data_IF_152185115569
#
_entry.id   IF_152185115569
#
_cell.length_a   1.000
_cell.length_b   1.000
_cell.length_c   1.000
_cell.angle_alpha   90.00
_cell.angle_beta   90.00
_cell.angle_gamma   90.00
#
_symmetry.space_group_name_H-M   'P 1'
#
loop_
_entity.id
_entity.type
_entity.pdbx_description
1 polymer ?
#
# COMPACT_ATOMS: atom_id res chain seq x y z
N UNK A 1 12.28 -4.60 -21.64
CA UNK A 1 11.98 -4.35 -20.42
C UNK A 1 10.76 -3.92 -19.25
N UNK A 2 10.03 -4.75 -18.68
CA UNK A 2 8.96 -5.29 -17.21
C UNK A 2 9.72 -4.19 -15.75
N UNK A 3 8.85 -3.32 -15.71
CA UNK A 3 9.10 -2.92 -14.48
C UNK A 3 8.03 -3.45 -13.63
N UNK A 4 9.26 -3.99 -12.19
CA UNK A 4 8.38 -4.68 -11.24
C UNK A 4 8.80 -4.05 -9.62
N UNK A 5 9.52 -3.52 -9.70
CA UNK A 5 10.05 -2.49 -7.98
C UNK A 5 9.10 -1.87 -7.94
N UNK A 6 9.18 -1.56 -6.59
CA UNK A 6 8.00 -0.64 -6.01
C UNK A 6 8.14 0.88 -6.67
N UNK A 7 6.34 1.58 -6.60
CA UNK A 7 6.54 2.94 -7.30
C UNK A 7 7.03 3.81 -6.98
N UNK A 8 7.83 4.28 -5.99
CA UNK A 8 7.94 4.98 -4.84
C UNK A 8 8.77 4.89 -3.56
N UNK A 9 9.98 5.13 -3.24
CA UNK A 9 10.58 5.38 -2.14
C UNK A 9 9.65 5.33 -1.14
N UNK A 10 10.17 4.95 -0.19
CA UNK A 10 9.37 4.23 1.38
C UNK A 10 7.78 4.35 1.31
N UNK A 11 7.36 3.47 -0.07
CA UNK A 11 6.64 2.56 -0.46
C UNK A 11 6.30 1.32 -0.74
N UNK A 12 5.48 0.70 -0.12
CA UNK A 12 4.96 -0.58 -0.52
C UNK A 12 3.94 -0.95 -0.55
N UNK A 13 3.34 -2.41 -1.46
CA UNK A 13 2.01 -3.19 -1.64
C UNK A 13 1.46 -3.14 0.16
N UNK A 14 0.17 -3.26 0.19
CA UNK A 14 -0.50 -3.79 1.00
C UNK A 14 -1.71 -4.16 0.79
N UNK A 15 -2.50 -4.56 1.85
CA UNK A 15 -3.50 -5.30 1.53
C UNK A 15 -4.61 -5.07 2.67
N UNK A 16 -5.99 -4.58 2.28
CA UNK A 16 -7.01 -4.55 3.26
C UNK A 16 -7.97 -6.00 2.85
N UNK A 17 -8.37 -6.55 4.14
CA UNK A 17 -9.44 -7.84 4.13
C UNK A 17 -10.54 -7.24 3.66
N UNK A 18 -11.19 -8.29 2.98
CA UNK A 18 -13.08 -7.55 3.28
C UNK A 18 -13.46 -8.20 4.57
N UNK A 19 -14.19 -7.49 4.69
CA UNK A 19 -15.51 -8.11 6.01
C UNK A 19 -16.16 -8.69 5.76
N UNK A 20 -17.18 -8.70 5.03
CA UNK A 20 -18.10 -10.16 4.44
C UNK A 20 -17.33 -11.00 3.04
N UNK A 21 -16.34 -11.19 2.90
CA UNK A 21 -15.43 -11.85 2.55
C UNK A 21 -13.66 -11.77 2.68
N UNK A 22 -13.68 -12.11 4.11
CA UNK A 22 -11.98 -12.04 4.32
C UNK A 22 -10.87 -12.92 3.50
N UNK A 23 -11.02 -13.69 2.33
CA UNK A 23 -10.06 -13.72 1.80
C UNK A 23 -10.33 -12.63 0.56
N UNK A 24 -10.79 -12.08 0.75
CA UNK A 24 -10.80 -10.92 -0.06
C UNK A 24 -9.86 -9.77 0.24
N UNK A 25 -8.60 -9.56 -1.08
CA UNK A 25 -7.71 -8.71 0.00
C UNK A 25 -7.45 -7.78 -1.15
N UNK A 26 -8.08 -6.41 -0.80
CA UNK A 26 -8.01 -5.16 -1.79
C UNK A 26 -6.69 -4.57 -1.30
N UNK A 27 -6.12 -4.40 -2.74
CA UNK A 27 -4.71 -3.80 -2.89
C UNK A 27 -4.85 -1.81 -2.79
N UNK A 28 -3.73 -1.59 -1.80
CA UNK A 28 -3.62 0.01 -1.35
C UNK A 28 -2.10 -0.42 -1.38
N UNK A 29 -1.53 0.76 -1.26
CA UNK A 29 -0.17 1.38 -1.58
C UNK A 29 0.19 2.14 0.06
N UNK A 30 0.95 1.84 0.90
CA UNK A 30 1.64 2.43 2.18
C UNK A 30 2.70 3.42 1.86
N UNK A 31 2.57 4.21 2.12
CA UNK A 31 3.37 5.20 2.01
C UNK A 31 3.65 5.97 3.79
N UNK A 32 4.99 5.53 3.86
CA UNK A 32 5.96 6.26 5.52
C UNK A 32 5.94 7.29 5.23
N UNK A 33 5.61 8.04 6.06
CA UNK A 33 5.63 9.87 5.90
C UNK A 33 7.11 10.20 6.99
N UNK A 34 8.23 11.18 6.69
CA UNK A 34 8.95 11.38 7.71
C UNK A 34 8.29 11.89 8.53
N UNK A 35 8.82 11.92 10.17
CA UNK A 35 8.55 12.64 11.36
C UNK A 35 8.58 13.94 11.16
N UNK A 36 7.74 14.79 12.15
CA UNK A 36 7.57 16.31 11.73
C UNK A 36 8.74 16.56 12.88
N UNK A 37 10.12 17.26 13.03
CA UNK A 37 10.51 17.58 13.82
C UNK A 37 10.28 18.83 14.74
N UNK A 38 9.44 18.65 15.81
CA UNK A 38 9.15 19.66 16.86
C UNK A 38 10.67 20.58 17.03
N UNK A 39 10.88 21.21 16.64
CA UNK A 39 11.64 22.27 16.67
C UNK A 39 11.14 23.04 18.03
N UNK A 40 12.26 23.09 18.61
CA UNK A 40 12.17 24.03 20.15
C UNK A 40 11.73 25.73 19.50
N UNK A 41 10.79 25.92 20.09
CA UNK A 41 9.81 27.21 19.92
C UNK A 41 10.40 28.54 19.85
N UNK A 42 9.90 29.20 18.94
CA UNK A 42 10.65 30.76 18.56
C UNK A 42 9.27 31.45 19.08
N UNK A 43 8.35 31.39 19.89
CA UNK A 43 6.85 32.01 20.61
C UNK A 43 6.05 32.48 19.08
N UNK A 44 5.72 31.96 18.12
CA UNK A 44 5.27 32.09 17.08
C UNK A 44 4.37 30.68 16.75
N UNK A 45 3.40 30.16 17.36
CA UNK A 45 2.51 29.87 17.70
C UNK A 45 2.56 28.10 16.91
N UNK A 46 3.45 27.68 16.56
CA UNK A 46 3.63 26.37 16.00
C UNK A 46 4.17 25.27 16.94
N UNK A 47 3.05 24.84 17.64
CA UNK A 47 3.67 24.11 19.06
C UNK A 47 3.85 22.74 18.32
N UNK A 48 4.49 21.83 19.27
CA UNK A 48 4.84 20.43 18.78
C UNK A 48 3.30 19.72 18.39
N UNK A 49 3.63 19.33 17.46
CA UNK A 49 2.24 18.22 17.29
C UNK A 49 2.65 17.04 17.77
N UNK A 50 1.32 16.77 19.03
CA UNK A 50 1.99 15.12 19.30
C UNK A 50 2.03 13.82 18.00
N UNK A 51 2.94 12.87 18.77
CA UNK A 51 3.78 11.87 18.12
C UNK A 51 1.42 11.26 17.35
N UNK A 52 1.04 11.65 16.29
CA UNK A 52 0.17 11.00 16.01
C UNK A 52 0.37 10.28 15.39
N UNK A 53 -0.25 8.90 15.36
CA UNK A 53 -0.18 7.74 14.65
C UNK A 53 0.00 7.90 13.34
N UNK A 54 0.12 8.99 12.52
CA UNK A 54 -0.06 9.54 11.18
C UNK A 54 1.59 9.01 10.72
N UNK A 55 1.95 8.15 11.00
CA UNK A 55 3.43 7.63 10.55
C UNK A 55 3.31 7.68 8.96
N UNK A 56 1.93 7.36 8.49
CA UNK A 56 2.10 6.41 6.89
C UNK A 56 0.21 6.64 6.36
N UNK A 57 0.69 6.99 5.32
CA UNK A 57 -1.11 7.16 4.77
C UNK A 57 -1.13 5.98 3.64
N UNK A 58 -2.51 5.56 3.55
CA UNK A 58 -2.72 4.20 2.49
C UNK A 58 -3.20 5.52 1.49
N UNK A 59 -2.71 4.84 0.18
CA UNK A 59 -3.25 5.86 -1.06
C UNK A 59 -4.07 4.21 -2.14
N UNK A 60 -5.13 4.62 -3.02
CA UNK A 60 -5.19 3.57 -4.05
C UNK A 60 -4.04 3.08 -4.69
N UNK A 61 -3.76 2.06 -4.96
CA UNK A 61 -2.73 1.32 -6.18
C UNK A 61 -3.03 0.09 -7.56
N UNK A 62 -3.66 0.92 -8.53
CA UNK A 62 -3.51 -0.14 -9.62
C UNK A 62 -2.72 -0.88 -10.22
N UNK A 63 -1.72 -0.41 -9.87
CA UNK A 63 -0.25 -1.37 -10.35
C UNK A 63 -0.39 -2.82 -10.19
N UNK A 64 -1.47 -3.67 -9.46
CA UNK A 64 -1.75 -5.23 -9.18
C UNK A 64 -0.50 -5.80 -8.71
N UNK A 65 -0.42 -7.13 -9.30
CA UNK A 65 0.70 -7.70 -8.45
C UNK A 65 1.96 -7.31 -9.38
N UNK A 66 2.56 -6.29 -10.42
CA UNK A 66 3.48 -6.12 -10.70
C UNK A 66 4.60 -5.27 -9.83
N UNK A 67 3.94 -4.40 -8.67
CA UNK A 67 4.71 -4.45 -7.78
C UNK A 67 4.39 -4.76 -6.10
N UNK A 68 4.19 -5.87 -6.65
CA UNK A 68 3.90 -6.74 -4.98
C UNK A 68 5.18 -7.86 -4.98
N UNK A 69 6.46 -7.42 -4.45
CA UNK A 69 7.44 -8.27 -3.88
C UNK A 69 7.08 -9.52 -4.07
N UNK A 70 6.33 -10.20 -3.34
CA UNK A 70 5.89 -11.83 -3.31
C UNK A 70 4.91 -12.10 -4.39
N UNK A 71 4.64 -11.48 -5.41
CA UNK A 71 4.34 -12.38 -6.44
C UNK A 71 5.22 -12.45 -7.67
N UNK A 72 4.89 -13.57 -7.97
CA UNK A 72 5.89 -14.29 -9.43
C UNK A 72 5.49 -13.57 -10.78
N UNK A 73 5.75 -12.91 -11.58
CA UNK A 73 5.33 -12.37 -12.58
C UNK A 73 5.88 -13.13 -13.92
N UNK A 74 5.25 -13.82 -14.84
CA UNK A 74 6.06 -14.40 -15.80
C UNK A 74 4.45 -13.73 -16.83
N UNK A 75 4.80 -13.30 -17.68
CA UNK A 75 3.85 -12.53 -18.97
C UNK A 75 3.74 -13.48 -19.90
N UNK A 76 4.18 -14.77 -20.03
CA UNK A 76 3.71 -16.07 -20.44
C UNK A 76 2.70 -16.95 -19.93
N UNK A 77 3.11 -16.58 -18.92
CA UNK A 77 1.53 -17.40 -17.57
C UNK A 77 0.54 -16.72 -17.49
N UNK A 78 1.04 -15.68 -17.33
CA UNK A 78 0.15 -14.11 -17.37
C UNK A 78 -0.55 -14.37 -15.14
N UNK A 79 -1.17 -13.70 -15.25
CA UNK A 79 -1.32 -13.18 -13.63
C UNK A 79 -2.75 -14.56 -12.77
N UNK A 80 -2.32 -14.53 -11.63
CA UNK A 80 -2.49 -15.32 -10.83
C UNK A 80 -4.57 -14.60 -10.81
N UNK A 81 -5.54 -16.50 -11.52
CA UNK A 81 -6.86 -15.58 -11.43
C UNK A 81 -7.79 -15.83 -10.32
N UNK A 82 -7.30 -14.63 -9.44
CA UNK A 82 -7.62 -14.57 -7.83
C UNK A 82 -9.25 -14.61 -7.58
N UNK A 83 -9.72 -13.86 -8.81
CA UNK A 83 -11.24 -14.20 -8.92
C UNK A 83 -12.31 -15.29 -9.51
N UNK A 84 -11.24 -16.15 -9.98
CA UNK A 84 -11.75 -17.44 -10.09
C UNK A 84 -13.04 -18.20 -9.93
N UNK A 85 -12.89 -18.27 -8.07
CA UNK A 85 -13.51 -19.07 -7.41
C UNK A 85 -14.96 -18.06 -7.34
N UNK A 86 -14.72 -16.92 -7.17
CA UNK A 86 -16.19 -16.17 -7.28
C UNK A 86 -17.59 -15.86 -8.54
N UNK A 87 -16.11 -16.53 -9.60
CA UNK A 87 -16.83 -16.68 -10.79
C UNK A 87 -17.24 -18.04 -10.83
N UNK A 88 -16.88 -19.05 -10.15
CA UNK A 88 -17.58 -20.80 -10.51
C UNK A 88 -18.58 -20.79 -9.26
N UNK A 89 -18.58 -19.82 -7.71
CA UNK A 89 -19.20 -19.72 -6.75
C UNK A 89 -20.47 -18.68 -7.18
N UNK A 90 -20.96 -18.25 -8.19
CA UNK A 90 -22.17 -17.38 -9.04
C UNK A 90 -23.52 -18.09 -8.55
#
# INVERSE_FOLDING_TARGET
>A
VISTDPISPNSKKTYVAGTLHPEIQVPFREITLSSTVGGNGNGNGNGTHAENDESSILVYDTSGPYTDPKANIDIREGLNPIRLPWIMGR
#
